data_IF_889424885634
#
_entry.id   IF_889424885634
#
_cell.length_a   1.000
_cell.length_b   1.000
_cell.length_c   1.000
_cell.angle_alpha   90.00
_cell.angle_beta   90.00
_cell.angle_gamma   90.00
#
_symmetry.space_group_name_H-M   'P 1'
#
loop_
_entity.id
_entity.type
_entity.pdbx_description
1 polymer ?
#
# COMPACT_ATOMS: atom_id res chain seq x y z
N UNK A 1 -22.11 -15.57 -58.27
CA UNK A 1 -22.07 -15.54 -56.63
C UNK A 1 -20.82 -15.67 -55.89
N UNK A 2 -20.16 -14.36 -55.94
CA UNK A 2 -18.56 -14.58 -55.06
C UNK A 2 -18.56 -14.84 -53.92
N UNK A 3 -17.95 -15.89 -53.20
CA UNK A 3 -17.84 -16.06 -52.25
C UNK A 3 -16.47 -15.16 -51.32
N UNK A 4 -16.67 -14.34 -50.35
CA UNK A 4 -15.64 -13.29 -49.84
C UNK A 4 -15.34 -14.38 -48.48
N UNK A 5 -14.20 -15.05 -48.39
CA UNK A 5 -13.25 -15.42 -47.28
C UNK A 5 -12.58 -14.44 -46.76
N UNK A 6 -13.16 -14.41 -45.31
CA UNK A 6 -12.87 -13.71 -44.31
C UNK A 6 -11.63 -14.04 -43.39
N UNK A 7 -10.45 -13.43 -43.70
CA UNK A 7 -9.18 -13.87 -42.87
C UNK A 7 -9.64 -13.27 -41.71
N UNK A 8 -9.62 -13.59 -40.52
CA UNK A 8 -9.55 -13.30 -39.13
C UNK A 8 -7.94 -13.33 -38.85
N UNK A 9 -7.74 -12.20 -38.42
CA UNK A 9 -6.36 -11.38 -37.74
C UNK A 9 -6.72 -11.84 -36.29
N UNK A 10 -6.48 -12.86 -35.88
CA UNK A 10 -5.86 -13.11 -34.88
C UNK A 10 -4.75 -12.84 -33.94
N UNK A 11 -4.82 -11.59 -33.39
CA UNK A 11 -3.90 -10.44 -32.59
C UNK A 11 -4.02 -11.00 -31.53
N UNK A 12 -2.72 -12.08 -31.30
CA UNK A 12 -2.45 -12.18 -30.15
C UNK A 12 -1.27 -11.33 -29.39
N UNK A 13 -2.34 -10.83 -28.41
CA UNK A 13 -1.93 -9.96 -27.38
C UNK A 13 -0.69 -10.81 -26.15
N UNK A 14 0.30 -10.61 -26.25
CA UNK A 14 1.30 -11.47 -25.40
C UNK A 14 1.54 -10.46 -24.07
N UNK A 15 0.91 -11.22 -23.15
CA UNK A 15 0.78 -10.04 -21.61
C UNK A 15 2.17 -9.77 -21.28
N UNK A 16 2.34 -8.32 -21.07
CA UNK A 16 3.83 -8.32 -20.46
C UNK A 16 3.87 -8.80 -19.50
N UNK A 17 4.11 -9.11 -18.66
CA UNK A 17 4.96 -9.71 -17.59
C UNK A 17 4.74 -8.68 -16.99
N UNK A 18 4.19 -8.63 -15.15
CA UNK A 18 4.47 -7.06 -14.37
C UNK A 18 5.62 -7.27 -13.48
N UNK A 19 6.39 -6.12 -13.68
CA UNK A 19 7.20 -5.84 -12.99
C UNK A 19 7.50 -6.32 -11.51
N UNK A 20 7.99 -7.68 -11.40
CA UNK A 20 8.52 -8.28 -10.04
C UNK A 20 9.32 -7.11 -8.61
N UNK A 21 8.63 -6.99 -7.64
CA UNK A 21 9.47 -6.66 -6.85
C UNK A 21 10.62 -7.11 -6.29
N UNK A 22 11.76 -6.40 -5.55
CA UNK A 22 12.79 -7.45 -5.29
C UNK A 22 12.08 -8.02 -4.27
N UNK A 23 13.44 -9.31 -4.44
CA UNK A 23 13.07 -10.22 -3.03
C UNK A 23 13.32 -9.59 -1.50
N UNK A 24 12.44 -9.97 -0.67
CA UNK A 24 11.85 -9.61 0.63
C UNK A 24 13.34 -10.16 1.40
N UNK A 25 13.45 -9.06 2.62
CA UNK A 25 15.07 -9.09 3.36
C UNK A 25 14.80 -9.03 4.57
N UNK A 26 15.29 -10.03 5.07
CA UNK A 26 15.34 -10.29 6.45
C UNK A 26 15.51 -9.59 7.53
N UNK A 27 14.92 -9.05 8.41
CA UNK A 27 15.34 -7.57 9.62
C UNK A 27 16.22 -8.03 10.41
N UNK A 28 17.42 -7.75 9.84
CA UNK A 28 18.65 -8.71 10.81
C UNK A 28 19.25 -7.19 11.29
N UNK A 29 19.81 -7.16 12.97
CA UNK A 29 21.00 -6.42 12.96
C UNK A 29 21.84 -5.57 12.33
N UNK A 30 21.85 -4.82 11.73
CA UNK A 30 22.78 -4.00 10.41
C UNK A 30 21.97 -3.42 9.36
N UNK A 31 20.61 -3.97 9.42
CA UNK A 31 19.95 -3.76 8.34
C UNK A 31 18.66 -2.93 8.91
N UNK A 32 17.67 -3.53 9.52
CA UNK A 32 16.93 -3.02 9.74
C UNK A 32 16.35 -3.27 11.12
N UNK A 33 16.29 -2.65 12.59
CA UNK A 33 15.73 -3.31 13.72
C UNK A 33 14.32 -2.56 14.26
N UNK A 34 12.90 -2.66 14.02
CA UNK A 34 12.07 -2.41 14.96
C UNK A 34 12.40 -1.47 16.08
N UNK A 35 12.06 -0.35 16.66
CA UNK A 35 12.05 -0.13 17.97
C UNK A 35 11.71 -0.77 18.74
N UNK A 36 11.42 -0.87 19.92
CA UNK A 36 10.31 -1.21 21.07
C UNK A 36 9.19 0.26 21.00
N UNK A 37 7.77 -1.08 20.36
CA UNK A 37 6.85 -0.61 20.14
C UNK A 37 6.11 -0.22 18.68
N UNK A 38 7.51 -0.15 18.01
CA UNK A 38 7.08 -0.37 16.63
C UNK A 38 6.89 -1.39 15.55
N UNK A 39 6.22 -2.33 16.63
CA UNK A 39 5.49 -3.49 16.10
C UNK A 39 4.45 -3.84 16.97
N UNK A 40 3.55 -4.72 15.98
CA UNK A 40 2.10 -5.11 16.88
C UNK A 40 1.82 -6.36 16.76
N UNK A 41 1.10 -7.39 17.61
CA UNK A 41 0.84 -8.68 17.02
C UNK A 41 -0.76 -8.76 17.48
N UNK A 42 -1.41 -9.15 16.17
CA UNK A 42 -2.57 -8.92 15.88
C UNK A 42 -3.36 -10.72 15.80
N UNK A 43 -3.68 -11.00 17.20
CA UNK A 43 -4.07 -12.46 16.92
C UNK A 43 -3.01 -13.76 16.74
N UNK A 44 -3.38 -14.68 15.17
CA UNK A 44 -1.98 -15.57 14.97
C UNK A 44 -1.13 -14.50 13.68
N UNK A 45 -1.81 -13.63 13.45
CA UNK A 45 -0.84 -13.09 12.34
C UNK A 45 0.63 -12.62 12.69
N UNK A 46 1.53 -12.69 11.86
CA UNK A 46 3.32 -12.05 11.78
C UNK A 46 2.81 -11.02 12.74
N UNK A 47 4.02 -10.54 13.35
CA UNK A 47 4.20 -9.06 13.91
C UNK A 47 4.07 -8.13 12.88
N UNK A 48 3.33 -7.24 13.06
CA UNK A 48 2.57 -6.12 11.28
C UNK A 48 3.78 -4.74 12.15
N UNK A 49 4.79 -3.93 11.24
CA UNK A 49 5.39 -2.98 11.58
C UNK A 49 4.61 -2.24 11.88
N UNK A 50 4.66 -0.62 12.26
CA UNK A 50 3.17 0.38 12.67
C UNK A 50 3.87 1.16 11.69
N UNK A 51 5.07 1.43 10.87
CA UNK A 51 5.15 2.70 9.62
C UNK A 51 5.71 2.00 8.63
N UNK A 52 5.39 3.05 7.33
CA UNK A 52 6.55 2.46 6.06
C UNK A 52 7.39 2.96 6.69
N UNK A 53 8.70 2.42 6.01
CA UNK A 53 9.92 2.53 6.09
C UNK A 53 10.59 3.02 4.79
N UNK A 54 11.41 4.27 4.86
CA UNK A 54 11.72 4.69 3.79
C UNK A 54 13.26 4.24 3.24
N UNK A 55 13.68 4.63 2.14
CA UNK A 55 14.75 3.76 1.39
C UNK A 55 15.70 4.28 1.99
N UNK A 56 15.90 4.79 3.42
CA UNK A 56 17.07 4.90 4.61
C UNK A 56 16.56 3.90 5.79
N UNK A 57 15.81 3.16 5.43
CA UNK A 57 15.18 2.17 6.79
C UNK A 57 15.19 2.92 8.35
N UNK A 58 14.50 4.11 7.73
CA UNK A 58 13.79 4.58 8.94
C UNK A 58 12.45 4.76 8.99
N UNK A 59 11.49 5.08 9.89
CA UNK A 59 10.31 5.09 9.71
C UNK A 59 9.80 6.37 8.79
N UNK A 60 9.21 6.42 7.63
CA UNK A 60 8.68 7.31 6.87
C UNK A 60 8.35 8.58 7.14
N UNK A 61 9.09 10.13 7.18
CA UNK A 61 8.30 10.81 7.34
C UNK A 61 7.71 11.58 5.99
N UNK A 62 6.53 11.46 6.31
CA UNK A 62 5.62 12.40 4.41
C UNK A 62 6.43 13.24 4.14
N UNK A 63 7.50 13.03 3.11
CA UNK A 63 8.45 13.74 2.57
C UNK A 63 8.68 15.27 3.17
N UNK A 64 9.02 14.73 4.23
CA UNK A 64 9.74 15.72 5.51
C UNK A 64 8.59 16.57 5.96
N UNK A 65 7.41 16.80 5.45
CA UNK A 65 6.17 17.49 6.44
C UNK A 65 6.00 17.79 7.75
N UNK A 66 5.97 19.34 7.69
CA UNK A 66 5.55 19.00 9.53
C UNK A 66 4.03 19.83 9.63
N UNK A 67 3.37 18.83 10.36
CA UNK A 67 2.14 19.61 10.97
C UNK A 67 2.02 19.52 11.85
N UNK A 68 1.43 21.20 11.99
CA UNK A 68 1.44 22.05 13.66
C UNK A 68 2.53 21.72 14.20
N UNK A 69 3.84 21.86 13.08
CA UNK A 69 4.83 22.42 13.68
C UNK A 69 5.51 20.49 14.15
N UNK A 70 5.00 19.44 14.16
CA UNK A 70 5.16 18.19 14.80
C UNK A 70 5.89 16.95 13.12
N UNK A 71 6.76 16.38 13.04
CA UNK A 71 7.45 15.62 11.84
C UNK A 71 5.91 14.87 11.08
N UNK A 72 5.72 14.42 10.25
CA UNK A 72 4.24 14.02 9.86
C UNK A 72 4.80 12.02 9.81
N UNK A 73 4.51 11.35 10.40
CA UNK A 73 4.89 9.77 10.33
C UNK A 73 3.72 9.43 9.59
N UNK A 74 4.09 8.21 8.58
CA UNK A 74 3.30 7.70 7.54
C UNK A 74 3.06 6.28 8.07
N UNK A 75 1.78 6.04 8.75
CA UNK A 75 1.41 4.62 9.36
C UNK A 75 0.90 3.76 8.43
N UNK A 76 1.22 2.82 8.71
CA UNK A 76 0.43 1.40 8.08
C UNK A 76 -1.04 1.80 8.67
N UNK A 77 -2.00 1.83 7.53
CA UNK A 77 -3.48 1.84 7.94
C UNK A 77 -4.78 1.06 6.57
N UNK A 78 -3.99 0.06 6.09
CA UNK A 78 -4.64 -1.04 5.41
C UNK A 78 -4.21 -2.03 5.66
N UNK A 79 -4.66 -3.21 5.92
CA UNK A 79 -4.27 -4.98 6.32
C UNK A 79 -5.34 -5.71 4.83
N UNK A 80 -4.40 -6.14 4.25
CA UNK A 80 -5.12 -7.18 3.33
C UNK A 80 -4.75 -9.06 3.66
N UNK A 81 -5.82 -9.53 3.50
CA UNK A 81 -5.71 -10.93 3.05
C UNK A 81 -6.38 -11.66 2.30
N UNK A 82 -5.61 -12.20 1.27
CA UNK A 82 -5.92 -13.29 0.23
C UNK A 82 -5.70 -14.32 0.77
N UNK A 83 -7.45 -14.52 1.05
CA UNK A 83 -7.76 -16.44 1.69
C UNK A 83 -7.59 -17.26 -0.07
N UNK A 84 -7.70 -16.81 -1.06
CA UNK A 84 -7.69 -16.92 -2.22
C UNK A 84 -7.07 -18.10 -3.09
N UNK A 85 -5.91 -17.30 -3.29
CA UNK A 85 -4.52 -17.42 -4.03
C UNK A 85 -3.67 -18.61 -3.08
N UNK A 86 -3.03 -19.62 -4.48
CA UNK A 86 -2.66 -20.64 -3.87
C UNK A 86 -0.84 -19.91 -3.78
N UNK A 87 -0.24 -19.01 -4.00
CA UNK A 87 1.09 -19.14 -3.94
C UNK A 87 1.12 -17.42 -3.67
N UNK A 88 2.23 -17.10 -3.31
CA UNK A 88 2.54 -15.50 -3.08
C UNK A 88 2.53 -14.48 -4.14
N UNK A 89 2.79 -15.05 -5.09
CA UNK A 89 3.51 -14.30 -6.86
C UNK A 89 1.92 -14.51 -7.45
N UNK A 90 0.80 -15.67 -7.04
CA UNK A 90 -1.01 -15.09 -7.50
C UNK A 90 -1.77 -14.13 -6.65
N UNK A 91 -1.08 -13.91 -5.50
CA UNK A 91 -1.68 -13.63 -4.38
C UNK A 91 -1.18 -11.50 -4.42
N UNK A 92 -0.01 -11.73 -5.07
CA UNK A 92 0.23 -9.92 -6.14
C UNK A 92 -0.35 -10.04 -7.06
N UNK A 93 -0.04 -10.73 -8.14
CA UNK A 93 -0.73 -10.27 -9.27
C UNK A 93 -2.68 -10.30 -8.76
N UNK A 94 -3.45 -11.14 -8.06
CA UNK A 94 -4.71 -11.08 -7.76
C UNK A 94 -5.10 -9.34 -6.89
N UNK A 95 -4.19 -8.92 -6.22
CA UNK A 95 -3.90 -7.77 -5.86
C UNK A 95 -3.62 -6.44 -6.47
N UNK A 96 -2.79 -6.66 -7.43
CA UNK A 96 -2.81 -5.78 -8.31
C UNK A 96 -3.95 -5.33 -9.33
N UNK A 97 -4.79 -6.58 -9.44
CA UNK A 97 -5.59 -7.10 -10.79
C UNK A 97 -7.04 -5.86 -9.88
N UNK A 98 -7.17 -6.18 -8.45
CA UNK A 98 -7.80 -5.57 -7.79
C UNK A 98 -7.46 -3.85 -7.30
N UNK A 99 -6.51 -3.83 -7.49
CA UNK A 99 -5.90 -2.06 -7.34
C UNK A 99 -6.70 -1.44 -8.62
N UNK A 100 -5.91 -2.30 -9.65
CA UNK A 100 -6.20 -1.49 -10.92
C UNK A 100 -8.25 -1.57 -10.91
N UNK A 101 -8.89 -2.68 -10.83
CA UNK A 101 -10.05 -2.11 -11.28
C UNK A 101 -11.23 -1.58 -10.11
N UNK A 102 -10.14 -1.27 -8.64
CA UNK A 102 -10.72 -0.14 -7.83
C UNK A 102 -10.41 1.08 -8.26
N UNK A 103 -9.74 1.42 -9.37
CA UNK A 103 -9.62 2.82 -10.21
C UNK A 103 -8.14 3.24 -9.48
N UNK A 104 -7.08 2.42 -8.62
CA UNK A 104 -5.68 2.73 -7.82
C UNK A 104 -4.85 1.91 -9.01
N UNK A 105 -4.69 2.11 -10.31
CA UNK A 105 -3.33 1.68 -10.74
C UNK A 105 -2.34 1.89 -10.17
N UNK A 106 -1.01 1.52 -10.26
CA UNK A 106 0.34 1.97 -10.46
C UNK A 106 -0.02 3.16 -11.66
N UNK A 107 0.66 4.19 -11.14
CA UNK A 107 0.83 5.70 -11.51
C UNK A 107 2.36 6.16 -10.84
N UNK A 108 2.87 6.80 -12.00
CA UNK A 108 4.52 7.13 -11.94
C UNK A 108 4.06 9.07 -11.08
N UNK A 109 5.23 9.40 -10.92
CA UNK A 109 5.33 10.70 -10.11
C UNK A 109 5.08 10.88 -9.01
N UNK A 110 5.97 9.45 -8.18
CA UNK A 110 5.57 9.44 -6.60
C UNK A 110 7.04 9.21 -6.24
N UNK A 111 7.45 9.45 -4.99
CA UNK A 111 8.25 8.66 -4.22
C UNK A 111 8.36 7.40 -3.89
N UNK A 112 9.95 6.90 -4.33
CA UNK A 112 9.35 5.47 -4.00
C UNK A 112 10.83 4.87 -3.04
N UNK A 113 10.87 3.22 -3.21
CA UNK A 113 12.27 2.83 -2.48
C UNK A 113 11.88 2.67 -1.24
N UNK A 114 10.95 2.15 -0.54
CA UNK A 114 9.45 2.16 0.56
C UNK A 114 9.55 0.53 0.73
N UNK A 115 9.62 0.43 1.91
CA UNK A 115 9.44 -1.11 2.38
C UNK A 115 8.40 -1.03 3.89
N UNK A 116 7.84 -2.24 3.92
CA UNK A 116 6.98 -2.61 5.10
C UNK A 116 7.52 -3.88 5.69
N UNK A 117 7.39 -3.87 7.55
CA UNK A 117 7.79 -4.95 7.86
C UNK A 117 6.62 -5.72 8.50
N UNK A 118 6.94 -7.01 7.95
CA UNK A 118 5.72 -8.04 8.35
C UNK A 118 6.48 -8.92 9.22
N UNK A 119 6.31 -9.59 9.76
CA UNK A 119 6.96 -11.20 10.19
C UNK A 119 8.35 -11.26 10.44
N UNK A 120 9.20 -10.40 11.09
CA UNK A 120 10.59 -10.32 10.59
C UNK A 120 11.63 -9.73 9.89
N UNK A 121 10.40 -9.99 8.51
CA UNK A 121 11.00 -9.31 7.44
C UNK A 121 10.63 -8.00 6.36
N UNK A 122 11.66 -7.36 5.84
CA UNK A 122 11.16 -6.11 5.23
C UNK A 122 10.65 -6.49 3.63
N UNK A 123 9.17 -6.04 3.19
CA UNK A 123 8.95 -6.48 1.80
C UNK A 123 8.99 -4.70 1.00
N UNK A 124 9.57 -5.15 -0.20
CA UNK A 124 9.69 -3.93 -1.18
C UNK A 124 8.19 -3.08 -1.07
N UNK A 125 7.83 -2.06 -1.34
CA UNK A 125 6.66 -1.50 -1.97
C UNK A 125 5.86 -2.45 -3.25
N UNK A 126 5.00 -2.29 -3.00
CA UNK A 126 4.06 -2.34 -4.26
C UNK A 126 3.18 -1.37 -4.63
N UNK A 127 2.70 -0.88 -6.14
CA UNK A 127 3.56 -1.16 -6.96
C UNK A 127 5.25 -1.34 -7.20
N UNK A 128 5.89 -2.69 -7.99
CA UNK A 128 7.67 -2.72 -7.81
C UNK A 128 8.01 -1.46 -8.84
N UNK A 129 7.62 -0.83 -9.50
CA UNK A 129 8.32 0.12 -10.67
C UNK A 129 8.61 1.22 -9.51
N UNK A 130 9.86 1.47 -10.02
CA UNK A 130 10.36 2.89 -9.34
C UNK A 130 9.34 4.16 -9.45
N UNK A 131 9.45 4.92 -8.39
CA UNK A 131 8.65 6.15 -8.40
C UNK A 131 7.47 5.83 -8.77
N UNK A 132 6.48 4.27 -8.47
CA UNK A 132 4.98 4.33 -8.70
C UNK A 132 4.77 4.40 -7.18
N UNK A 133 3.28 4.75 -7.22
CA UNK A 133 2.28 4.52 -6.16
C UNK A 133 1.40 3.68 -6.62
N UNK A 134 0.04 3.14 -6.09
CA UNK A 134 -1.08 2.57 -6.13
C UNK A 134 -2.11 3.82 -6.11
N UNK A 135 -2.62 4.43 -6.63
CA UNK A 135 -3.02 6.04 -6.88
C UNK A 135 -4.47 6.23 -7.70
N UNK A 136 -5.40 7.27 -7.25
CA UNK A 136 -6.55 6.92 -7.48
C UNK A 136 -6.94 8.05 -8.64
N UNK A 137 -5.60 9.11 -8.78
CA UNK A 137 -5.57 10.17 -9.94
C UNK A 137 -4.05 10.55 -10.17
N UNK A 138 -4.09 11.54 -11.02
CA UNK A 138 -2.62 11.73 -11.64
C UNK A 138 -1.96 12.70 -10.64
N UNK A 139 -0.55 12.36 -10.43
CA UNK A 139 -0.06 13.27 -9.39
C UNK A 139 -0.47 14.32 -9.52
N UNK A 140 -0.25 15.53 -10.24
CA UNK A 140 -0.74 17.00 -10.31
C UNK A 140 -1.72 16.94 -10.32
N UNK A 141 -3.09 15.77 -9.32
CA UNK A 141 -4.17 15.97 -9.24
C UNK A 141 -4.30 16.07 -7.59
N UNK A 142 -5.44 16.22 -7.24
CA UNK A 142 -5.92 15.71 -5.71
C UNK A 142 -6.14 14.06 -5.69
N UNK A 143 -5.17 13.48 -5.14
CA UNK A 143 -5.15 11.54 -5.25
C UNK A 143 -4.92 11.48 -3.63
N UNK A 144 -5.68 10.38 -3.79
CA UNK A 144 -5.35 9.35 -2.78
C UNK A 144 -4.13 8.15 -2.95
N UNK A 145 -3.01 8.07 -2.44
CA UNK A 145 -2.21 7.22 -3.33
C UNK A 145 -1.84 6.38 -1.42
N UNK A 146 -0.71 4.79 -1.96
CA UNK A 146 -0.37 4.61 -1.12
C UNK A 146 0.38 3.08 -2.11
N UNK A 147 0.99 2.91 -0.77
CA UNK A 147 2.35 1.17 -1.32
C UNK A 147 1.74 0.52 -0.32
N UNK A 148 1.32 -1.22 -0.89
CA UNK A 148 1.21 -1.84 -0.20
C UNK A 148 2.58 -3.18 0.17
N UNK A 149 2.43 -3.64 1.22
CA UNK A 149 4.22 -4.85 1.75
C UNK A 149 3.59 -6.05 1.66
N UNK A 150 4.39 -6.76 0.91
CA UNK A 150 3.96 -8.67 1.58
C UNK A 150 3.98 -9.24 -0.32
N UNK A 151 3.06 -10.20 -0.18
CA UNK A 151 2.62 -11.33 1.40
C UNK A 151 3.57 -11.86 1.78
N UNK A 152 2.56 -11.78 3.30
CA UNK A 152 3.46 -13.32 4.09
C UNK A 152 2.56 -14.58 4.30
N UNK A 153 2.85 -15.70 3.97
CA UNK A 153 1.54 -16.83 4.58
C UNK A 153 1.71 -16.78 5.76
N UNK A 154 -0.35 -17.27 6.16
CA UNK A 154 -0.59 -16.89 7.31
C UNK A 154 -1.48 -18.38 6.78
N UNK A 155 -2.26 -19.03 8.07
CA UNK A 155 -3.23 -19.56 8.50
C UNK A 155 -4.51 -19.41 7.37
N UNK A 156 -4.71 -17.93 7.14
CA UNK A 156 -5.47 -17.33 6.42
C UNK A 156 -5.78 -16.95 5.03
N UNK A 157 -4.54 -17.32 4.49
CA UNK A 157 -3.80 -16.98 3.64
C UNK A 157 -2.84 -16.36 3.42
N UNK A 158 -2.76 -15.31 2.21
CA UNK A 158 -1.45 -14.36 1.83
C UNK A 158 -2.28 -13.09 2.89
N UNK A 159 -1.13 -12.47 3.71
CA UNK A 159 -1.27 -11.10 4.54
C UNK A 159 -0.66 -10.28 3.61
N UNK A 160 -0.88 -8.75 3.91
CA UNK A 160 -0.46 -8.00 2.88
C UNK A 160 -0.46 -6.40 3.97
N UNK A 161 0.30 -5.77 4.03
CA UNK A 161 -0.47 -4.54 4.60
C UNK A 161 0.30 -2.83 3.98
N UNK A 162 -0.52 -1.88 4.30
CA UNK A 162 -0.36 -1.08 3.21
C UNK A 162 -0.65 0.61 3.76
N UNK A 163 0.85 1.64 3.57
CA UNK A 163 0.16 2.70 3.93
C UNK A 163 -0.18 3.97 2.70
N UNK A 164 -1.80 4.44 2.94
CA UNK A 164 -2.19 5.21 2.20
C UNK A 164 -2.48 6.49 2.92
N UNK A 165 -1.83 7.69 1.87
CA UNK A 165 -1.98 8.58 2.17
C UNK A 165 -3.07 10.08 1.36
N UNK A 166 -3.55 10.87 1.05
CA UNK A 166 -4.26 11.75 0.16
C UNK A 166 -3.23 12.84 0.62
N UNK A 167 -3.53 13.54 -0.79
CA UNK A 167 -1.99 14.65 -0.83
C UNK A 167 -3.38 15.57 -1.79
N UNK A 168 -2.86 17.07 -1.40
CA UNK A 168 -3.49 18.05 -2.87
C UNK A 168 -2.26 18.20 -3.45
N UNK A 169 -2.47 18.71 -5.02
CA UNK A 169 -1.32 19.39 -5.33
C UNK A 169 -2.08 21.09 -5.29
N UNK A 170 -0.72 22.05 -5.14
CA UNK A 170 -1.24 23.60 -4.87
C UNK A 170 -0.80 24.00 -6.45
N UNK A 171 -1.39 24.50 -7.32
CA UNK A 171 -1.22 25.12 -8.43
C UNK A 171 -0.58 26.18 -8.58
N UNK A 172 -0.67 27.15 -7.09
CA UNK A 172 -0.32 28.26 -6.61
C UNK A 172 1.46 28.21 -6.27
N UNK A 173 2.07 27.63 -6.12
CA UNK A 173 3.31 27.34 -5.67
C UNK A 173 3.92 26.10 -6.66
N UNK A 174 3.11 25.40 -7.45
CA UNK A 174 3.73 24.82 -8.43
C UNK A 174 4.68 23.66 -8.22
N UNK A 175 4.89 23.35 -6.77
CA UNK A 175 5.99 22.68 -6.00
C UNK A 175 5.28 22.16 -4.82
N UNK A 176 4.98 21.13 -4.51
CA UNK A 176 4.48 20.31 -3.45
C UNK A 176 3.16 20.30 -3.13
N UNK A 177 2.62 18.82 -3.31
CA UNK A 177 2.00 18.22 -2.94
C UNK A 177 2.01 18.26 -1.21
N UNK A 178 0.63 18.63 -0.96
CA UNK A 178 0.42 19.22 0.56
C UNK A 178 -0.28 17.73 1.10
N UNK A 179 0.21 17.41 2.55
CA UNK A 179 -0.62 15.91 2.92
C UNK A 179 -2.09 16.95 3.28
N UNK A 180 -3.53 15.83 3.05
CA UNK A 180 -4.44 15.85 3.63
C UNK A 180 -5.03 15.04 4.45
N UNK A 181 -4.95 13.92 4.64
CA UNK A 181 -5.51 13.25 5.38
C UNK A 181 -5.40 11.51 4.85
N UNK A 182 -4.57 10.89 6.03
CA UNK A 182 -4.47 9.36 5.97
C UNK A 182 -6.16 8.64 5.95
N UNK A 183 -6.87 8.81 6.89
CA UNK A 183 -8.07 8.26 7.03
C UNK A 183 -8.80 8.21 5.65
N UNK A 184 -8.79 9.42 5.22
CA UNK A 184 -9.71 9.66 3.69
C UNK A 184 -9.01 8.86 2.84
N UNK A 185 -7.60 8.70 2.86
CA UNK A 185 -6.94 8.01 2.31
C UNK A 185 -7.35 5.98 1.85
N UNK A 186 -7.16 5.78 3.23
CA UNK A 186 -7.31 4.40 3.55
C UNK A 186 -9.09 4.14 3.31
N UNK A 187 -9.93 4.87 3.83
CA UNK A 187 -11.04 4.55 3.59
C UNK A 187 -11.88 4.65 2.23
N UNK A 188 -11.14 5.36 1.47
CA UNK A 188 -11.33 5.52 0.14
C UNK A 188 -11.09 4.44 -0.85
N UNK A 189 -10.25 3.54 -0.55
CA UNK A 189 -9.10 2.92 -1.17
C UNK A 189 -9.88 0.97 -0.98
N UNK A 190 -10.20 1.10 0.83
CA UNK A 190 -11.09 0.31 1.07
C UNK A 190 -12.79 -0.29 1.00
N UNK A 191 -13.45 1.21 0.56
CA UNK A 191 -14.35 0.86 -0.34
C UNK A 191 -14.62 0.74 -1.78
N UNK A 192 -13.90 1.27 -2.13
CA UNK A 192 -13.78 1.45 -3.92
C UNK A 192 -12.94 -0.23 -3.61
N UNK A 193 -12.30 -1.09 -3.36
CA UNK A 193 -12.01 -2.72 -3.15
C UNK A 193 -13.48 -3.16 -2.84
N UNK A 194 -13.69 -2.68 -1.57
CA UNK A 194 -15.03 -3.64 -1.21
C UNK A 194 -16.27 -3.50 -2.47
N UNK A 195 -16.15 -2.86 -3.29
CA UNK A 195 -17.61 -2.24 -3.82
C UNK A 195 -16.91 -2.94 -5.40
N UNK A 196 -15.71 -3.32 -5.72
CA UNK A 196 -15.13 -3.20 -7.13
C UNK A 196 -14.75 -4.68 -7.53
N UNK A 197 -14.27 -5.08 -6.03
CA UNK A 197 -13.10 -6.40 -6.50
C UNK A 197 -14.24 -7.77 -5.71
N UNK A 198 -13.22 -8.68 -5.87
CA UNK A 198 -13.31 -9.88 -4.47
C UNK A 198 -13.12 -9.11 -3.28
N UNK A 199 -12.11 -8.50 -2.79
CA UNK A 199 -11.84 -8.11 -1.29
C UNK A 199 -13.14 -6.90 -1.20
N UNK A 200 -12.96 -7.73 0.45
CA UNK A 200 -14.69 -7.12 1.15
C UNK A 200 -13.85 -6.52 2.59
N UNK A 201 -14.60 -5.83 2.71
CA UNK A 201 -13.83 -4.89 4.76
C UNK A 201 -14.49 -6.19 5.90
N UNK A 202 -13.97 -6.68 6.51
CA UNK A 202 -13.81 -7.75 7.25
C UNK A 202 -13.78 -6.77 8.76
N UNK A 203 -13.32 -5.40 8.69
CA UNK A 203 -13.36 -4.79 10.51
C UNK A 203 -12.30 -4.24 10.15
N UNK A 204 -12.33 -3.83 11.34
CA UNK A 204 -10.50 -2.69 11.50
C UNK A 204 -10.07 -3.32 12.87
N UNK A 205 -8.52 -3.24 12.43
CA UNK A 205 -7.46 -3.80 13.78
C UNK A 205 -6.61 -2.86 14.67
N UNK A 206 -6.77 -2.72 15.66
CA UNK A 206 -5.82 -1.41 16.22
C UNK A 206 -4.42 -1.99 16.25
N UNK A 207 -3.85 -1.16 15.58
CA UNK A 207 -2.17 -1.05 15.44
C UNK A 207 -1.88 -0.29 16.48
N UNK A 208 -2.28 0.76 17.13
CA UNK A 208 -1.89 1.76 17.86
C UNK A 208 -0.63 2.35 17.67
N UNK A 209 -1.07 2.87 16.42
CA UNK A 209 0.13 3.93 15.55
C UNK A 209 -0.40 4.98 15.57
N UNK A 210 -1.19 5.68 16.59
CA UNK A 210 -1.86 7.54 16.49
C UNK A 210 -0.71 7.87 17.40
N UNK A 211 0.00 8.78 17.10
CA UNK A 211 0.86 9.78 18.08
C UNK A 211 0.07 11.00 18.06
N UNK A 212 -1.13 11.27 19.09
CA UNK A 212 -1.77 12.31 19.29
C UNK A 212 -0.93 12.96 20.70
N UNK A 213 -0.49 12.39 21.19
CA UNK A 213 1.06 12.47 22.38
C UNK A 213 2.01 13.01 22.48
N UNK A 214 2.64 12.20 21.26
CA UNK A 214 3.81 12.85 20.85
C UNK A 214 4.47 14.36 20.69
N UNK A 215 5.04 14.99 21.59
CA UNK A 215 5.88 16.41 21.32
C UNK A 215 6.26 17.00 20.02
N UNK A 216 7.00 16.21 18.87
CA UNK A 216 7.69 15.70 17.78
C UNK A 216 7.19 15.28 16.79
N UNK A 217 6.69 14.57 16.76
CA UNK A 217 5.71 13.61 16.10
C UNK A 217 3.75 13.59 15.53
N UNK A 218 3.66 13.51 14.92
CA UNK A 218 2.57 13.32 14.80
C UNK A 218 1.99 12.50 13.59
N UNK A 219 0.63 11.64 13.25
CA UNK A 219 0.31 10.78 12.32
C UNK A 219 -0.95 11.78 11.91
N UNK A 220 -1.01 13.30 11.85
CA UNK A 220 -1.84 13.94 11.24
C UNK A 220 -3.41 13.58 11.87
N UNK A 221 -4.38 12.95 10.70
CA UNK A 221 -5.57 12.66 11.21
C UNK A 221 -5.93 11.11 11.61
N UNK A 222 -5.26 10.31 11.37
CA UNK A 222 -4.91 8.91 11.34
C UNK A 222 -5.44 8.32 13.02
N UNK A 223 -6.19 7.49 13.12
CA UNK A 223 -6.72 6.96 14.14
C UNK A 223 -6.35 5.72 14.90
N UNK A 224 -5.11 5.26 14.60
CA UNK A 224 -4.53 3.96 15.02
C UNK A 224 -5.10 2.74 14.60
N UNK A 225 -5.94 2.73 13.58
CA UNK A 225 -6.69 1.75 13.10
C UNK A 225 -5.93 1.57 11.95
N UNK A 226 -5.80 0.05 11.26
CA UNK A 226 -6.04 -0.02 9.92
C UNK A 226 -7.10 -1.31 9.47
N UNK A 227 -7.59 -0.37 8.28
CA UNK A 227 -8.81 -1.09 8.19
C UNK A 227 -8.60 -2.85 7.28
N UNK A 228 -8.94 -3.83 7.92
CA UNK A 228 -8.74 -5.11 6.93
C UNK A 228 -9.72 -5.39 6.12
N UNK A 229 -9.69 -6.04 5.31
CA UNK A 229 -10.05 -6.58 3.74
C UNK A 229 -9.33 -8.29 3.38
N UNK A 230 -10.85 -8.93 3.34
CA UNK A 230 -10.71 -10.09 2.81
C UNK A 230 -10.93 -10.60 1.62
N UNK A 231 -9.98 -11.48 0.73
CA UNK A 231 -10.36 -11.64 -0.37
C UNK A 231 -11.41 -12.31 -0.38
N UNK A 232 -12.86 -12.93 -1.23
CA UNK A 232 -13.28 -14.08 -1.04
C UNK A 232 -13.64 -14.74 -2.70
N UNK A 233 -13.97 -16.13 -2.78
CA UNK A 233 -13.92 -16.46 -3.80
C UNK A 233 -15.15 -15.23 -4.61
#
# INVERSE_FOLDING_TARGET
MEILVGIALVSGAVAKALPQSPPAVPATPGVYQPQPGDVVTVGEWPAIGKWMIDRHLRPAEWLGARLKGKALREPINVVLVDSVAASADEARARLLEACRAAGYQPREGHSGGYRGFLGGVLFHQLPAAAGHAFSNEPFELHNNHGRIFGPVRTKDGWLFVGALSRERFNPLTRTEHVYVSFRQARDDFARKLDARTGYRIAGFVELANELADDPALTTGDHDGMAVVLRARR
#
